data_IF_097464905618
#
_entry.id   IF_097464905618
#
_cell.length_a   1.000
_cell.length_b   1.000
_cell.length_c   1.000
_cell.angle_alpha   90.00
_cell.angle_beta   90.00
_cell.angle_gamma   90.00
#
_symmetry.space_group_name_H-M   'P 1'
#
loop_
_entity.id
_entity.type
_entity.pdbx_description
1 polymer ?
#
# COMPACT_ATOMS: atom_id res chain seq x y z
N UNK A 1 -0.15 14.48 -7.69
CA UNK A 1 -0.17 13.57 -6.74
C UNK A 1 0.41 11.92 -7.20
N UNK A 2 1.36 11.78 -6.83
CA UNK A 2 1.63 10.18 -7.14
C UNK A 2 2.15 9.43 -5.70
N UNK A 3 1.39 8.72 -5.62
CA UNK A 3 1.05 7.97 -4.20
C UNK A 3 1.57 6.11 -4.25
N UNK A 4 2.40 5.55 -3.93
CA UNK A 4 2.04 3.84 -3.76
C UNK A 4 2.12 3.75 -2.48
N UNK A 5 1.33 3.04 -2.10
CA UNK A 5 0.68 1.93 -1.20
C UNK A 5 1.03 0.61 -0.68
N UNK A 6 1.78 0.14 0.27
CA UNK A 6 1.36 -1.10 0.84
C UNK A 6 0.79 -1.30 1.46
N UNK A 7 0.16 -2.43 1.43
CA UNK A 7 -1.20 -2.79 2.48
C UNK A 7 -0.97 -4.22 3.07
N UNK A 8 -0.51 -4.56 4.45
CA UNK A 8 -0.33 -5.90 4.46
C UNK A 8 -1.30 -6.04 5.94
N UNK A 9 -2.42 -7.25 5.77
CA UNK A 9 -3.28 -7.32 7.05
C UNK A 9 -2.28 -8.12 8.09
N UNK A 10 -2.63 -7.96 9.27
CA UNK A 10 -1.91 -7.52 10.12
C UNK A 10 -3.22 -9.11 11.10
N UNK A 11 -2.60 -9.82 12.55
CA UNK A 11 -3.52 -10.14 13.34
C UNK A 11 -3.50 -9.12 15.15
N UNK A 12 -4.61 -8.63 15.09
CA UNK A 12 -4.51 -7.99 16.77
C UNK A 12 -3.21 -8.64 17.36
N UNK A 13 -3.02 -7.25 17.65
CA UNK A 13 -1.75 -7.90 18.78
C UNK A 13 -0.26 -7.70 17.76
N UNK A 14 -0.14 -7.98 16.71
CA UNK A 14 0.78 -7.54 15.87
C UNK A 14 1.21 -6.51 15.02
N UNK A 15 1.53 -5.06 15.94
CA UNK A 15 0.98 -3.97 15.55
C UNK A 15 2.65 -4.04 14.55
N UNK A 16 3.41 -3.88 15.26
CA UNK A 16 4.78 -3.99 14.77
C UNK A 16 5.26 -5.34 14.11
N UNK A 17 4.67 -5.82 13.71
CA UNK A 17 5.23 -7.22 12.41
C UNK A 17 5.52 -6.43 11.58
N UNK A 18 6.30 -6.87 10.79
CA UNK A 18 7.38 -7.20 9.57
C UNK A 18 7.87 -5.11 9.83
N UNK A 19 7.47 -4.42 10.85
CA UNK A 19 8.31 -3.17 10.65
C UNK A 19 9.54 -2.82 10.63
N UNK A 20 10.62 -4.03 11.16
CA UNK A 20 12.02 -3.77 10.83
C UNK A 20 12.21 -4.34 9.38
N UNK A 21 11.86 -5.30 9.00
CA UNK A 21 12.06 -6.05 7.45
C UNK A 21 11.75 -5.07 6.71
N UNK A 22 10.08 -4.38 6.61
CA UNK A 22 10.09 -2.96 5.48
C UNK A 22 10.11 -2.25 5.72
N UNK A 23 10.96 -1.59 6.91
CA UNK A 23 12.07 -0.40 6.88
C UNK A 23 13.09 -0.99 6.24
N UNK A 24 13.58 -1.98 6.05
CA UNK A 24 15.06 -2.11 5.98
C UNK A 24 14.71 -2.57 4.08
N UNK A 25 13.89 -3.31 3.73
CA UNK A 25 13.33 -3.37 2.45
C UNK A 25 13.01 -1.77 1.28
N UNK A 26 12.66 -1.36 2.50
CA UNK A 26 11.90 0.48 1.91
C UNK A 26 11.81 1.36 2.89
N UNK A 27 13.16 1.97 2.86
CA UNK A 27 14.03 3.22 3.88
C UNK A 27 13.26 4.66 3.61
N UNK A 28 12.51 4.66 2.73
CA UNK A 28 11.98 5.88 2.69
C UNK A 28 10.78 5.78 2.60
N UNK A 29 10.02 4.89 3.10
CA UNK A 29 8.40 4.60 3.11
C UNK A 29 8.18 5.08 4.56
N UNK A 30 6.91 5.75 4.40
CA UNK A 30 6.31 5.96 5.81
C UNK A 30 5.11 4.66 6.29
N UNK A 31 5.08 4.44 7.36
CA UNK A 31 4.35 3.13 8.37
C UNK A 31 3.81 3.48 8.98
N UNK A 32 2.07 3.23 8.84
CA UNK A 32 1.40 3.65 9.63
C UNK A 32 0.48 2.22 9.93
N UNK A 33 -0.17 1.94 11.15
CA UNK A 33 -0.75 0.40 11.53
C UNK A 33 -2.44 1.46 11.78
N UNK A 34 -3.58 0.76 11.20
CA UNK A 34 -5.07 1.46 11.40
C UNK A 34 -5.98 0.08 11.39
N UNK A 35 -6.89 0.14 12.42
CA UNK A 35 -7.69 -0.85 12.51
C UNK A 35 -9.22 -0.01 11.78
N UNK A 36 -9.52 -0.88 10.68
CA UNK A 36 -10.76 -0.98 9.61
C UNK A 36 -11.56 -1.89 9.55
N UNK A 37 -12.95 -1.90 10.18
CA UNK A 37 -14.14 -2.95 10.35
C UNK A 37 -13.10 -3.83 10.82
N UNK A 38 -12.31 -4.18 12.15
CA UNK A 38 -12.08 -5.13 12.69
C UNK A 38 -11.03 -6.17 11.72
N UNK A 39 -10.05 -4.86 10.89
CA UNK A 39 -9.15 -5.64 10.34
C UNK A 39 -8.03 -4.51 10.54
N UNK A 40 -7.21 -4.70 11.57
CA UNK A 40 -5.16 -4.14 11.73
C UNK A 40 -4.77 -4.17 9.79
N UNK A 41 -3.95 -3.50 9.96
CA UNK A 41 -3.75 -3.01 8.34
C UNK A 41 -2.40 -2.34 8.50
N UNK A 42 -1.37 -2.83 8.48
CA UNK A 42 -0.21 -2.06 8.19
C UNK A 42 -0.02 -1.29 6.82
N UNK A 43 -0.02 -0.07 6.83
CA UNK A 43 0.30 0.55 5.58
C UNK A 43 1.61 1.57 5.70
N UNK A 44 1.91 0.81 4.47
CA UNK A 44 3.35 1.40 3.87
C UNK A 44 3.16 2.65 2.64
N UNK A 45 3.36 3.82 2.59
CA UNK A 45 3.03 4.45 2.13
C UNK A 45 4.41 5.64 1.07
N UNK A 46 4.64 5.75 0.42
CA UNK A 46 5.40 6.31 -0.81
C UNK A 46 4.90 7.48 -1.40
N UNK A 47 5.24 8.78 -1.11
CA UNK A 47 5.00 9.93 -1.65
C UNK A 47 6.01 10.47 -2.62
N UNK A 48 5.80 9.71 -3.66
CA UNK A 48 6.61 9.46 -4.87
C UNK A 48 7.18 11.11 -5.14
N UNK A 49 6.20 11.97 -5.61
CA UNK A 49 6.77 13.12 -6.25
C UNK A 49 7.32 13.73 -5.36
N UNK A 50 7.37 13.81 -3.76
CA UNK A 50 7.96 14.64 -2.95
C UNK A 50 9.21 13.56 -2.62
N UNK A 51 9.44 12.17 -2.91
CA UNK A 51 10.86 11.62 -2.63
C UNK A 51 11.70 12.03 -3.70
N UNK A 52 10.74 11.84 -5.25
CA UNK A 52 11.72 12.38 -6.33
C UNK A 52 12.60 13.82 -6.10
N UNK A 53 11.48 14.89 -6.19
CA UNK A 53 11.62 15.76 -5.88
C UNK A 53 12.69 16.30 -4.52
N UNK A 54 13.04 16.08 -3.75
CA UNK A 54 13.98 15.76 -2.27
C UNK A 54 14.78 14.84 -2.78
N UNK A 55 15.27 14.39 -3.76
CA UNK A 55 16.25 13.51 -4.12
C UNK A 55 16.78 12.72 -3.37
N UNK A 56 15.58 11.71 -2.12
CA UNK A 56 15.56 11.05 -1.11
C UNK A 56 15.74 9.37 -1.59
N UNK A 57 15.00 9.35 -2.93
CA UNK A 57 15.75 8.27 -3.85
C UNK A 57 15.55 8.58 -5.32
N UNK A 58 15.73 7.71 -5.80
CA UNK A 58 16.42 7.33 -7.72
C UNK A 58 14.79 6.57 -8.02
N UNK A 59 14.60 7.05 -9.76
CA UNK A 59 13.30 6.87 -10.23
C UNK A 59 13.81 4.78 -10.52
N UNK A 60 15.03 4.73 -10.61
CA UNK A 60 15.56 3.44 -10.73
C UNK A 60 14.92 2.32 -9.30
N UNK A 61 15.34 2.94 -8.27
CA UNK A 61 14.83 2.41 -6.91
C UNK A 61 13.12 2.24 -6.65
N UNK A 62 12.79 2.92 -7.48
CA UNK A 62 10.95 2.77 -7.46
C UNK A 62 10.91 2.28 -8.25
N UNK A 63 11.30 1.93 -9.33
CA UNK A 63 11.52 0.77 -10.51
C UNK A 63 11.52 -0.40 -9.79
N UNK A 64 12.27 -0.77 -8.60
CA UNK A 64 12.90 -2.02 -8.01
C UNK A 64 11.56 -2.37 -7.22
N UNK A 65 10.66 -1.80 -6.57
CA UNK A 65 9.41 -1.57 -5.80
C UNK A 65 8.90 -2.54 -5.70
N UNK A 66 8.32 -3.05 -7.13
CA UNK A 66 7.54 -4.20 -7.63
C UNK A 66 8.46 -5.68 -7.35
N UNK A 67 9.43 -5.48 -7.88
CA UNK A 67 10.38 -6.92 -7.41
C UNK A 67 10.67 -7.44 -5.84
N UNK A 68 11.00 -6.24 -5.17
CA UNK A 68 10.86 -6.30 -3.75
C UNK A 68 9.89 -6.85 -2.91
N UNK A 69 8.53 -6.28 -3.45
CA UNK A 69 7.09 -6.06 -2.83
C UNK A 69 7.26 -7.91 -3.22
N UNK A 70 7.03 -8.61 -4.55
CA UNK A 70 7.52 -9.85 -4.67
C UNK A 70 7.94 -10.92 -4.13
N UNK A 71 9.43 -10.57 -3.69
CA UNK A 71 10.19 -10.78 -2.74
C UNK A 71 9.36 -10.92 -1.53
N UNK A 72 9.12 -10.04 -0.66
CA UNK A 72 8.36 -9.64 0.39
C UNK A 72 7.30 -10.91 0.48
N UNK A 73 6.24 -10.82 -0.90
CA UNK A 73 5.28 -11.86 -0.78
C UNK A 73 5.71 -13.29 -0.47
N UNK A 74 6.63 -13.52 -1.53
CA UNK A 74 6.93 -15.07 -1.16
C UNK A 74 7.87 -15.42 0.32
N UNK A 75 8.51 -14.87 1.03
CA UNK A 75 8.79 -14.98 2.28
C UNK A 75 7.68 -14.91 2.84
N UNK A 76 6.39 -14.55 2.87
CA UNK A 76 5.71 -14.50 3.70
C UNK A 76 3.89 -15.29 2.85
N UNK A 77 4.11 -16.39 2.57
CA UNK A 77 3.25 -16.91 1.39
C UNK A 77 1.75 -17.18 1.92
N UNK A 78 1.64 -16.54 3.46
CA UNK A 78 0.42 -17.03 4.22
C UNK A 78 -0.55 -15.70 4.18
N UNK A 79 -0.04 -14.48 3.83
CA UNK A 79 -0.19 -12.93 3.91
C UNK A 79 -0.77 -12.87 2.42
N UNK A 80 -1.74 -12.19 2.74
CA UNK A 80 -2.18 -11.56 0.90
C UNK A 80 -2.25 -10.08 1.55
N UNK A 81 -1.61 -9.25 0.41
CA UNK A 81 -0.79 -8.27 0.18
C UNK A 81 -1.54 -7.00 -0.53
N UNK A 82 -1.75 -5.98 -0.30
CA UNK A 82 -2.46 -5.29 -1.41
C UNK A 82 -1.06 -3.91 -2.04
N UNK A 83 -1.20 -4.02 -3.16
CA UNK A 83 -0.52 -3.12 -3.79
C UNK A 83 -0.98 -1.84 -4.34
N UNK A 84 -0.86 -0.57 -4.28
CA UNK A 84 -1.85 0.47 -4.82
C UNK A 84 -1.23 1.49 -5.26
N UNK A 85 -1.21 1.80 -6.30
CA UNK A 85 -0.36 3.30 -7.06
C UNK A 85 -1.72 4.07 -7.35
N UNK A 86 -1.27 5.64 -7.26
CA UNK A 86 -2.46 6.70 -6.94
C UNK A 86 -1.89 7.34 -7.63
N UNK A 87 -2.17 8.07 -8.86
CA UNK A 87 -1.74 9.46 -9.56
C UNK A 87 -2.93 10.32 -10.18
N UNK A 88 -2.88 11.42 -10.14
CA UNK A 88 -3.37 12.46 -10.22
C UNK A 88 -3.76 13.89 -9.26
N UNK A 89 -5.10 14.57 -9.40
CA UNK A 89 -5.20 15.62 -8.40
C UNK A 89 -6.72 15.65 -7.97
N UNK A 90 -7.35 16.44 -8.79
CA UNK A 90 -9.06 16.35 -8.84
C UNK A 90 -9.79 15.64 -9.40
N UNK A 91 -9.01 14.36 -10.59
CA UNK A 91 -9.38 13.15 -10.37
C UNK A 91 -8.33 12.29 -10.29
N UNK A 92 -8.30 10.95 -9.65
CA UNK A 92 -7.66 10.57 -9.42
C UNK A 92 -7.60 8.87 -10.32
N UNK A 93 -6.81 7.96 -10.80
CA UNK A 93 -6.40 7.30 -11.70
C UNK A 93 -5.86 6.15 -10.51
N UNK A 94 -6.31 5.01 -10.21
CA UNK A 94 -5.82 4.16 -9.18
C UNK A 94 -5.67 3.09 -10.52
N UNK A 95 -4.13 2.15 -9.80
CA UNK A 95 -3.97 0.95 -10.62
C UNK A 95 -2.98 0.17 -9.58
N UNK A 96 -3.62 -1.35 -9.28
CA UNK A 96 -3.13 -1.60 -8.25
C UNK A 96 -3.51 -3.52 -8.03
N UNK A 97 -2.96 -4.32 -7.41
CA UNK A 97 -3.13 -6.01 -7.39
C UNK A 97 -3.11 -6.00 -5.72
N UNK A 98 -3.35 -7.35 -5.90
CA UNK A 98 -3.10 -8.14 -4.88
C UNK A 98 -2.58 -9.12 -4.74
N UNK A 99 -1.69 -9.47 -3.86
CA UNK A 99 -0.01 -10.91 -4.02
C UNK A 99 -0.53 -11.74 -2.86
N UNK A 100 -0.55 -12.79 -3.45
CA UNK A 100 -0.26 -14.43 -2.51
C UNK A 100 0.85 -15.07 -3.05
N UNK A 101 1.66 -15.24 -2.23
CA UNK A 101 3.17 -16.31 -2.71
C UNK A 101 2.96 -15.57 -3.60
N UNK A 102 3.51 -14.47 -4.40
CA UNK A 102 4.45 -13.90 -5.57
C UNK A 102 3.09 -14.03 -6.36
N UNK A 103 1.94 -14.25 -6.45
CA UNK A 103 1.21 -14.46 -7.54
C UNK A 103 0.37 -13.40 -7.68
N UNK A 104 0.21 -12.41 -8.75
CA UNK A 104 -1.20 -11.73 -8.60
C UNK A 104 -2.76 -12.28 -8.42
N UNK A 105 -3.32 -12.14 -7.43
CA UNK A 105 -4.76 -12.87 -7.61
C UNK A 105 -5.54 -12.25 -7.80
N UNK A 106 -5.23 -10.75 -8.21
CA UNK A 106 -6.47 -9.93 -8.57
C UNK A 106 -6.30 -8.64 -9.16
N UNK A 107 -6.31 -7.73 -9.79
CA UNK A 107 -5.62 -7.39 -10.45
C UNK A 107 -7.02 -5.85 -10.97
N UNK A 108 -6.64 -4.76 -10.77
CA UNK A 108 -7.79 -3.28 -11.07
C UNK A 108 -6.98 -2.45 -11.29
N UNK A 109 -7.63 -1.37 -12.25
CA UNK A 109 -7.06 -0.33 -12.53
C UNK A 109 -8.33 0.89 -13.10
N UNK A 110 -8.54 2.10 -13.01
CA UNK A 110 -9.10 3.03 -13.26
C UNK A 110 -9.10 3.97 -12.00
N UNK A 111 -10.29 4.28 -12.95
CA UNK A 111 -10.53 6.20 -11.76
C UNK A 111 -12.06 5.71 -10.47
N UNK A 112 -12.03 7.21 -10.27
CA UNK A 112 -13.00 6.73 -8.73
C UNK A 112 -12.56 5.48 -7.87
N UNK A 113 -13.81 4.31 -7.92
CA UNK A 113 -13.46 3.56 -7.21
C UNK A 113 -13.34 2.23 -7.14
N UNK A 114 -12.64 2.38 -8.56
CA UNK A 114 -11.87 1.47 -9.33
C UNK A 114 -10.98 0.32 -8.11
N UNK A 115 -10.52 1.14 -6.89
CA UNK A 115 -9.80 0.42 -6.07
C UNK A 115 -10.55 -0.47 -5.23
N UNK A 116 -11.94 -0.30 -4.48
CA UNK A 116 -12.59 -0.68 -3.83
C UNK A 116 -12.67 -2.08 -3.88
N UNK A 117 -13.10 -2.97 -5.15
CA UNK A 117 -12.30 -4.82 -5.13
C UNK A 117 -11.41 -4.94 -4.33
N UNK A 118 -10.05 -4.29 -4.18
CA UNK A 118 -9.27 -4.69 -3.83
C UNK A 118 -9.04 -4.42 -2.63
N UNK A 119 -9.92 -3.30 -1.92
CA UNK A 119 -9.76 -3.34 -0.49
C UNK A 119 -10.94 -4.20 0.18
N UNK A 120 -11.91 -4.70 -0.75
CA UNK A 120 -12.49 -5.27 0.09
C UNK A 120 -12.18 -7.16 -0.11
N UNK A 121 -11.28 -7.18 -1.37
CA UNK A 121 -10.62 -8.81 -0.88
C UNK A 121 -9.65 -8.70 0.95
N UNK A 122 -9.14 -7.76 1.21
CA UNK A 122 -8.80 -7.75 2.60
C UNK A 122 -9.68 -7.44 3.47
N UNK A 123 -10.96 -6.00 3.53
CA UNK A 123 -11.77 -6.06 4.03
C UNK A 123 -13.09 -6.51 4.00
N UNK A 124 -14.03 -7.33 4.14
CA UNK A 124 -15.05 -8.06 2.99
C UNK A 124 -16.24 -7.31 3.38
N UNK A 125 -16.20 -6.07 4.62
CA UNK A 125 -16.91 -5.72 4.94
C UNK A 125 -17.04 -3.83 4.63
N UNK A 126 -16.09 -3.94 3.96
CA UNK A 126 -15.60 -2.40 3.20
C UNK A 126 -16.46 -1.89 2.45
N UNK A 127 -17.64 -0.72 2.51
CA UNK A 127 -18.36 -0.20 1.92
C UNK A 127 -18.42 1.19 1.79
N UNK A 128 -17.44 1.80 2.00
CA UNK A 128 -17.32 3.16 2.52
C UNK A 128 -16.36 3.81 0.99
N UNK A 129 -16.76 5.03 0.80
CA UNK A 129 -16.27 5.71 -0.97
C UNK A 129 -14.76 6.01 -0.57
N UNK A 130 -14.47 6.09 0.75
CA UNK A 130 -13.33 7.01 0.75
C UNK A 130 -11.76 5.89 1.67
N UNK A 131 -11.26 5.01 1.21
CA UNK A 131 -10.20 4.46 1.92
C UNK A 131 -9.24 5.43 3.04
N UNK A 132 -8.96 5.84 4.09
CA UNK A 132 -8.89 6.73 5.44
C UNK A 132 -7.37 6.95 4.37
N UNK A 133 -6.54 5.64 4.49
CA UNK A 133 -5.06 5.71 3.97
C UNK A 133 -4.62 6.92 2.56
N UNK A 134 -5.89 7.05 1.91
CA UNK A 134 -5.90 8.23 0.99
C UNK A 134 -6.02 9.44 1.35
N UNK A 135 -6.34 9.82 2.45
CA UNK A 135 -6.92 11.21 2.92
C UNK A 135 -5.88 12.19 2.30
N UNK A 136 -5.48 13.23 2.72
CA UNK A 136 -4.33 13.92 3.00
C UNK A 136 -4.01 14.17 4.11
N UNK A 137 -5.37 14.48 5.04
CA UNK A 137 -4.79 13.99 6.91
C UNK A 137 -3.87 12.99 7.09
N UNK A 138 -4.34 11.69 6.77
CA UNK A 138 -3.38 10.65 6.69
C UNK A 138 -2.08 10.63 6.19
N UNK A 139 -1.93 11.45 5.43
CA UNK A 139 -0.54 11.87 4.34
C UNK A 139 0.28 12.98 5.33
N UNK A 140 -0.24 13.50 5.70
CA UNK A 140 0.47 14.87 6.57
C UNK A 140 0.44 15.40 8.05
N UNK A 141 -0.01 13.59 8.45
CA UNK A 141 -0.13 13.65 9.73
C UNK A 141 1.56 13.10 10.19
N UNK A 142 2.83 13.80 10.10
CA UNK A 142 4.34 13.53 10.65
C UNK A 142 4.54 13.78 11.97
#
# INVERSE_FOLDING_TARGET
MEVSYLIVPLVKGSENAFNQELTKLFPFGKMKVLDVHDQLLLTLYFDIDNLLDLGVCSEEQLLQTEEIIHSFSRKHPYLKLLYLHITGGSVCFYEGYLLKNRNKVMEKSGLDSSYLPLIQALVPVYEERTFEPFLSAFVNES
#
